data_IF_892969964724
#
_entry.id   IF_892969964724
#
_cell.length_a   1.000
_cell.length_b   1.000
_cell.length_c   1.000
_cell.angle_alpha   90.00
_cell.angle_beta   90.00
_cell.angle_gamma   90.00
#
_symmetry.space_group_name_H-M   'P 1'
#
loop_
_entity.id
_entity.type
_entity.pdbx_description
1 polymer ?
#
# COMPACT_ATOMS: atom_id res chain seq x y z
N UNK A 1 7.79 -12.16 22.42
CA UNK A 1 7.45 -14.12 21.55
C UNK A 1 6.15 -14.63 21.86
N UNK A 2 5.79 -14.67 20.52
CA UNK A 2 4.17 -15.73 20.46
C UNK A 2 4.62 -17.07 20.42
N UNK A 3 3.79 -17.84 20.90
CA UNK A 3 4.31 -19.18 20.74
C UNK A 3 3.54 -19.67 19.14
N UNK A 4 4.31 -20.68 18.68
CA UNK A 4 3.86 -21.41 17.68
C UNK A 4 1.98 -21.36 17.79
N UNK A 5 1.87 -21.96 18.73
CA UNK A 5 0.04 -22.40 18.97
C UNK A 5 -0.62 -20.91 18.35
N UNK A 6 -0.32 -19.95 19.57
CA UNK A 6 -1.11 -18.38 19.88
C UNK A 6 -0.85 -18.45 18.07
N UNK A 7 -0.22 -18.44 17.43
CA UNK A 7 0.34 -17.53 15.96
C UNK A 7 -0.78 -18.13 15.37
N UNK A 8 -0.49 -19.49 15.14
CA UNK A 8 -1.78 -20.28 14.53
C UNK A 8 -2.95 -20.04 15.18
N UNK A 9 -3.82 -19.97 15.97
CA UNK A 9 -4.86 -19.53 16.41
C UNK A 9 -5.23 -18.38 16.33
N UNK A 10 -3.96 -17.10 15.80
CA UNK A 10 -4.11 -15.73 15.84
C UNK A 10 -4.37 -15.57 13.92
N UNK A 11 -3.84 -16.49 13.40
CA UNK A 11 -3.53 -16.37 11.72
C UNK A 11 -5.61 -17.12 11.16
N UNK A 12 -5.33 -18.21 11.93
CA UNK A 12 -7.08 -18.80 11.97
C UNK A 12 -8.48 -17.84 12.23
N UNK A 13 -8.20 -17.25 13.48
CA UNK A 13 -9.03 -16.70 14.31
C UNK A 13 -9.01 -15.15 14.13
N UNK A 14 -8.27 -14.66 12.88
CA UNK A 14 -8.25 -13.34 12.29
C UNK A 14 -9.27 -12.99 12.21
N UNK A 15 -9.66 -11.48 12.83
CA UNK A 15 -11.12 -10.47 12.14
C UNK A 15 -11.01 -9.28 12.25
N UNK A 16 -11.43 -8.36 11.58
CA UNK A 16 -11.21 -7.03 11.74
C UNK A 16 -11.34 -6.67 13.40
N UNK A 17 -10.90 -7.16 14.13
CA UNK A 17 -11.12 -6.45 15.35
C UNK A 17 -9.99 -7.30 16.45
N UNK A 18 -9.69 -8.22 15.95
CA UNK A 18 -8.11 -9.15 16.09
C UNK A 18 -7.22 -8.86 15.16
N UNK A 19 -6.45 -7.76 15.55
CA UNK A 19 -5.00 -7.96 14.79
C UNK A 19 -4.16 -8.78 14.42
N UNK A 20 -3.69 -9.36 13.69
CA UNK A 20 -2.35 -9.82 13.67
C UNK A 20 -1.27 -9.48 14.18
N UNK A 21 -0.10 -10.54 15.58
CA UNK A 21 0.71 -10.13 16.19
C UNK A 21 1.99 -9.05 14.48
N UNK A 22 2.22 -8.14 14.84
CA UNK A 22 3.46 -7.57 14.38
C UNK A 22 4.87 -8.36 13.52
N UNK A 23 5.82 -9.13 14.76
CA UNK A 23 6.20 -9.79 14.78
C UNK A 23 5.80 -11.06 13.86
N UNK A 24 4.61 -11.86 13.84
CA UNK A 24 4.11 -12.99 12.90
C UNK A 24 3.91 -11.96 10.99
N UNK A 25 3.51 -11.31 11.51
CA UNK A 25 3.42 -10.36 9.99
C UNK A 25 4.66 -10.00 9.32
N UNK A 26 6.03 -9.91 10.35
CA UNK A 26 7.07 -9.64 9.56
C UNK A 26 7.88 -10.92 9.60
N UNK A 27 7.46 -11.92 10.50
CA UNK A 27 8.20 -13.70 9.83
C UNK A 27 7.45 -13.88 8.47
N UNK A 28 5.77 -13.71 7.89
CA UNK A 28 5.71 -14.06 6.59
C UNK A 28 5.76 -12.66 6.07
N UNK A 29 6.04 -11.88 5.74
CA UNK A 29 7.29 -11.03 5.05
C UNK A 29 8.40 -11.42 4.97
N UNK A 30 9.41 -12.00 5.47
CA UNK A 30 10.46 -12.20 4.87
C UNK A 30 10.75 -13.35 4.14
N UNK A 31 9.32 -14.21 4.78
CA UNK A 31 9.50 -15.52 3.71
C UNK A 31 8.67 -15.41 2.62
N UNK A 32 7.97 -14.05 1.83
CA UNK A 32 7.44 -13.91 0.82
C UNK A 32 9.01 -13.06 0.38
N UNK A 33 9.60 -12.64 0.96
CA UNK A 33 10.84 -12.22 0.50
C UNK A 33 11.95 -13.52 0.14
N UNK A 34 11.92 -14.35 0.44
CA UNK A 34 13.36 -15.47 0.25
C UNK A 34 12.49 -16.01 -0.48
N UNK A 35 11.39 -15.91 -1.20
CA UNK A 35 10.32 -16.60 -2.40
C UNK A 35 10.63 -15.81 -3.96
N UNK A 36 11.17 -14.36 -3.72
CA UNK A 36 11.97 -13.35 -4.60
C UNK A 36 13.58 -13.18 -4.66
N UNK A 37 14.12 -14.18 -4.58
CA UNK A 37 15.81 -13.81 -4.25
C UNK A 37 16.21 -12.81 -5.69
N UNK A 38 15.52 -12.53 -6.48
CA UNK A 38 16.04 -11.28 -7.66
C UNK A 38 15.24 -10.44 -8.30
N UNK A 39 14.31 -10.17 -7.79
CA UNK A 39 13.29 -8.84 -7.92
C UNK A 39 13.58 -7.62 -7.07
N UNK A 40 13.45 -6.53 -7.80
CA UNK A 40 13.26 -5.46 -6.83
C UNK A 40 11.74 -5.39 -5.94
N UNK A 41 12.00 -5.01 -4.31
CA UNK A 41 10.83 -5.08 -4.02
C UNK A 41 10.22 -3.72 -3.59
N UNK A 42 9.07 -3.82 -3.80
CA UNK A 42 7.89 -2.76 -3.97
C UNK A 42 7.09 -2.82 -2.52
N UNK A 43 7.45 -2.00 -1.39
CA UNK A 43 6.20 -2.73 -0.22
C UNK A 43 5.34 -1.48 -0.02
N UNK A 44 4.31 -1.09 -0.12
CA UNK A 44 3.56 -0.26 -0.71
C UNK A 44 2.75 -0.23 0.79
N UNK A 45 2.37 0.67 1.66
CA UNK A 45 1.65 1.18 2.95
C UNK A 45 1.89 -0.52 4.16
N UNK A 46 2.70 -0.49 4.78
CA UNK A 46 3.54 -1.66 5.56
C UNK A 46 4.99 -0.26 5.75
N UNK A 47 5.06 -0.15 6.72
CA UNK A 47 4.17 -0.57 8.26
C UNK A 47 3.12 0.72 8.45
N UNK A 48 2.00 0.26 8.45
CA UNK A 48 0.77 1.34 8.37
C UNK A 48 0.43 1.98 9.90
N UNK A 49 0.76 1.33 10.74
CA UNK A 49 1.18 2.12 12.50
C UNK A 49 2.60 2.82 12.71
N UNK A 50 2.72 3.78 13.00
CA UNK A 50 4.61 4.39 13.40
C UNK A 50 4.36 4.37 14.71
N UNK A 51 3.77 3.38 15.43
CA UNK A 51 4.18 3.39 16.91
C UNK A 51 5.76 3.16 16.92
N UNK A 52 6.45 3.19 17.75
CA UNK A 52 7.47 3.23 17.80
C UNK A 52 8.68 1.87 17.62
N UNK A 53 7.40 1.13 18.55
CA UNK A 53 7.88 -0.77 18.33
C UNK A 53 7.84 -1.16 16.94
N UNK A 54 6.66 -1.10 16.38
CA UNK A 54 6.22 -1.62 14.74
C UNK A 54 7.63 -0.94 14.43
N UNK A 55 7.94 0.72 13.78
CA UNK A 55 8.90 0.99 13.16
C UNK A 55 10.47 -0.01 13.33
N UNK A 56 10.58 0.37 14.65
CA UNK A 56 12.18 -0.42 15.32
C UNK A 56 12.11 -1.86 14.74
N UNK A 57 11.21 -2.77 14.76
CA UNK A 57 11.46 -3.80 14.47
C UNK A 57 11.26 -3.71 12.57
N UNK A 58 10.69 -2.77 12.21
CA UNK A 58 10.43 -2.95 10.42
C UNK A 58 11.93 -2.69 10.27
N UNK A 59 12.41 -1.61 10.92
CA UNK A 59 14.15 -1.10 10.18
C UNK A 59 15.09 -1.92 10.78
N UNK A 60 14.59 -2.58 11.67
CA UNK A 60 16.08 -4.08 12.00
C UNK A 60 15.76 -4.94 11.45
N UNK A 61 14.56 -5.57 11.03
CA UNK A 61 14.13 -7.14 10.20
C UNK A 61 14.36 -6.73 8.70
N UNK A 62 14.03 -6.21 8.34
CA UNK A 62 13.49 -5.84 7.47
C UNK A 62 14.31 -5.11 6.01
N UNK A 63 14.49 -3.87 6.38
CA UNK A 63 15.53 -3.24 5.47
C UNK A 63 17.09 -3.75 5.15
N UNK A 64 17.77 -4.58 6.34
CA UNK A 64 18.89 -4.81 6.31
C UNK A 64 19.04 -6.52 5.88
N UNK A 65 17.60 -6.64 5.47
CA UNK A 65 17.00 -8.40 5.01
C UNK A 65 17.87 -9.09 4.10
N UNK A 66 18.02 -8.37 3.31
CA UNK A 66 18.67 -8.71 2.00
C UNK A 66 19.97 -8.44 1.32
N UNK A 67 20.79 -7.02 2.40
CA UNK A 67 21.68 -6.01 1.97
C UNK A 67 21.73 -5.86 0.98
N UNK A 68 20.19 -5.51 -0.13
CA UNK A 68 20.72 -4.71 -1.01
C UNK A 68 20.40 -2.85 -0.89
N UNK A 69 20.58 -2.53 -1.69
CA UNK A 69 19.96 -0.87 -1.93
C UNK A 69 18.69 0.24 -1.53
N UNK A 70 18.62 0.15 -0.47
CA UNK A 70 16.96 0.20 -0.28
C UNK A 70 16.67 1.89 -0.75
N UNK A 71 15.81 2.31 -0.79
CA UNK A 71 14.91 3.34 -0.71
C UNK A 71 13.77 3.82 0.01
N UNK A 72 13.65 4.51 0.63
CA UNK A 72 12.39 5.53 1.29
C UNK A 72 11.73 6.43 1.25
N UNK A 73 10.57 5.86 0.41
CA UNK A 73 9.39 7.34 -0.33
C UNK A 73 8.50 7.75 0.79
N UNK A 74 8.51 8.71 1.42
CA UNK A 74 7.38 9.43 2.01
C UNK A 74 6.87 10.31 1.42
N UNK A 75 5.29 10.23 0.81
CA UNK A 75 4.87 11.13 0.19
C UNK A 75 3.89 12.54 1.03
N UNK A 76 4.79 13.22 1.15
CA UNK A 76 4.17 13.94 2.15
C UNK A 76 3.38 15.65 1.55
N UNK A 77 1.93 15.56 1.80
CA UNK A 77 1.03 16.13 1.09
C UNK A 77 0.02 16.89 1.86
N UNK A 78 -0.58 18.06 2.39
CA UNK A 78 -1.22 18.37 3.27
C UNK A 78 -2.62 17.51 3.23
N UNK A 79 -2.89 17.37 4.33
CA UNK A 79 -4.69 16.78 4.20
C UNK A 79 -6.08 17.56 3.48
N UNK A 80 -5.89 18.22 3.58
CA UNK A 80 -6.66 19.82 2.61
C UNK A 80 -6.28 19.15 1.28
N UNK A 81 -5.59 19.13 0.69
CA UNK A 81 -5.17 18.33 -0.66
C UNK A 81 -5.65 16.77 -0.76
N UNK A 82 -5.44 16.30 0.06
CA UNK A 82 -5.95 14.56 0.09
C UNK A 82 -7.72 14.65 0.25
N UNK A 83 -7.88 15.50 1.18
CA UNK A 83 -9.26 15.63 1.39
C UNK A 83 -10.23 15.90 0.05
N UNK A 84 -9.65 17.04 -0.51
CA UNK A 84 -10.12 17.67 -1.96
C UNK A 84 -10.16 16.37 -2.63
N UNK A 85 -8.49 15.82 -2.62
CA UNK A 85 -8.94 14.50 -4.05
C UNK A 85 -9.77 13.53 -3.44
N UNK A 86 -10.22 13.11 -2.58
CA UNK A 86 -11.28 12.19 -1.98
C UNK A 86 -12.53 12.60 -2.77
N UNK A 87 -12.94 13.86 -2.26
CA UNK A 87 -14.53 14.31 -1.78
C UNK A 87 -14.52 15.06 -4.19
N UNK A 88 -13.51 15.20 -4.74
CA UNK A 88 -13.34 15.35 -6.01
C UNK A 88 -13.17 14.22 -7.03
N UNK A 89 -13.03 13.12 -6.28
CA UNK A 89 -13.33 11.90 -7.29
C UNK A 89 -14.14 11.49 -8.20
N UNK A 90 -14.20 11.37 -9.25
CA UNK A 90 -15.07 10.94 -10.03
C UNK A 90 -14.29 9.38 -10.83
N UNK A 91 -15.55 8.67 -11.01
CA UNK A 91 -14.80 7.50 -11.96
C UNK A 91 -15.74 6.98 -13.31
N UNK A 92 -14.73 7.13 -14.34
CA UNK A 92 -15.54 7.07 -15.45
C UNK A 92 -16.15 5.91 -15.53
N UNK A 93 -17.50 5.61 -16.10
CA UNK A 93 -18.38 4.58 -16.23
C UNK A 93 -18.13 3.68 -17.28
N UNK A 94 -17.34 4.15 -17.95
CA UNK A 94 -16.71 3.06 -19.31
C UNK A 94 -15.61 2.61 -18.75
N UNK A 95 -14.45 2.95 -18.44
CA UNK A 95 -13.35 2.48 -18.30
C UNK A 95 -12.79 1.96 -16.93
N UNK A 96 -14.22 3.04 -15.89
CA UNK A 96 -13.81 2.81 -14.20
C UNK A 96 -12.36 3.08 -13.65
N UNK A 97 -11.81 4.04 -14.86
CA UNK A 97 -10.56 4.74 -14.33
C UNK A 97 -11.17 5.67 -13.66
N UNK A 98 -10.59 6.19 -11.95
CA UNK A 98 -10.70 7.35 -11.09
C UNK A 98 -10.09 8.63 -11.60
N UNK A 99 -11.29 9.21 -12.29
CA UNK A 99 -10.78 10.99 -12.32
C UNK A 99 -10.46 11.89 -11.42
N UNK A 100 -10.08 13.08 -11.28
CA UNK A 100 -10.52 14.03 -10.47
C UNK A 100 -11.00 15.50 -11.25
N UNK A 101 -11.83 16.41 -10.63
CA UNK A 101 -12.36 17.59 -11.11
C UNK A 101 -11.39 18.50 -10.71
N UNK A 102 -10.20 18.79 -9.80
CA UNK A 102 -10.02 19.49 -9.57
C UNK A 102 -8.34 19.87 -9.03
N UNK A 103 -8.06 18.97 -8.76
CA UNK A 103 -6.21 18.62 -8.26
C UNK A 103 -5.49 18.10 -9.37
N UNK A 104 -5.81 17.06 -10.26
CA UNK A 104 -5.45 17.11 -11.21
C UNK A 104 -6.49 17.19 -12.42
N UNK A 105 -7.20 17.93 -12.86
CA UNK A 105 -8.10 18.18 -13.55
C UNK A 105 -7.41 17.73 -15.21
N UNK A 106 -7.76 16.56 -15.86
CA UNK A 106 -8.14 16.21 -17.08
C UNK A 106 -8.35 17.48 -17.89
N UNK A 107 -7.85 17.87 -18.75
CA UNK A 107 -8.01 19.18 -19.45
C UNK A 107 -9.52 19.29 -20.15
N UNK A 108 -10.19 17.90 -20.26
CA UNK A 108 -11.74 17.63 -20.33
C UNK A 108 -12.09 16.55 -20.10
N UNK A 109 -13.38 16.90 -19.05
CA UNK A 109 -14.06 15.50 -18.33
C UNK A 109 -15.22 15.50 -19.25
N UNK A 110 -15.20 14.87 -20.55
CA UNK A 110 -16.22 14.44 -21.47
C UNK A 110 -15.77 13.40 -21.92
N UNK A 111 -16.93 12.38 -21.44
CA UNK A 111 -17.09 11.00 -21.81
C UNK A 111 -16.33 10.34 -23.43
N UNK A 112 -15.83 11.42 -23.98
CA UNK A 112 -15.40 11.62 -25.49
C UNK A 112 -13.48 11.58 -25.16
N UNK A 113 -13.04 12.53 -24.37
CA UNK A 113 -12.30 12.67 -24.03
C UNK A 113 -10.92 11.39 -23.81
N UNK A 114 -11.95 10.63 -23.01
CA UNK A 114 -10.81 9.41 -23.00
C UNK A 114 -10.83 8.22 -23.98
N UNK A 115 -11.79 8.39 -24.61
CA UNK A 115 -11.26 7.75 -26.32
C UNK A 115 -10.46 8.58 -27.59
N UNK A 116 -10.76 9.65 -26.92
CA UNK A 116 -9.60 10.66 -27.99
C UNK A 116 -8.39 10.29 -27.59
N UNK A 117 -8.24 10.45 -26.15
CA UNK A 117 -6.54 10.29 -25.74
C UNK A 117 -5.97 8.95 -25.76
N UNK A 118 -6.99 7.81 -26.11
CA UNK A 118 -6.21 6.47 -26.09
C UNK A 118 -6.25 5.49 -25.23
N UNK A 119 -7.31 6.15 -23.91
CA UNK A 119 -6.97 5.44 -22.53
C UNK A 119 -8.48 4.79 -21.93
N UNK A 120 -9.19 4.55 -23.14
CA UNK A 120 -10.21 3.50 -23.06
C UNK A 120 -10.23 2.80 -24.59
N UNK A 121 -10.09 1.58 -24.45
CA UNK A 121 -10.67 0.63 -25.65
C UNK A 121 -12.05 1.11 -26.09
N UNK A 122 -12.39 1.60 -27.65
CA UNK A 122 -13.45 1.42 -28.18
C UNK A 122 -14.76 0.51 -27.95
#
# INVERSE_FOLDING_TARGET
YISIDEAMDALLGRSQDKLLPTEFILVLVKKAIDQLPKKTLFIDGFPRDLDQVSYAMYFRDLINYREDADIFINIDIPEAVVDARMKSRVVCPSCHSPRNLKLFATRDVVDKLCVALGLCDE
#
